data_IF_852362024504
#
_entry.id   IF_852362024504
#
_cell.length_a   1.000
_cell.length_b   1.000
_cell.length_c   1.000
_cell.angle_alpha   90.00
_cell.angle_beta   90.00
_cell.angle_gamma   90.00
#
_symmetry.space_group_name_H-M   'P 1'
#
loop_
_entity.id
_entity.type
_entity.pdbx_description
1 polymer ?
#
# COMPACT_ATOMS: atom_id res chain seq x y z
N UNK A 1 24.52 7.22 -5.69
CA UNK A 1 23.57 7.87 -5.32
C UNK A 1 22.70 7.23 -4.84
N UNK A 2 21.60 7.39 -3.69
CA UNK A 2 20.72 6.93 -3.46
C UNK A 2 20.05 6.10 -3.97
N UNK A 3 19.69 4.83 -3.89
CA UNK A 3 18.72 3.72 -4.13
C UNK A 3 17.32 4.01 -3.71
N UNK A 4 17.31 4.75 -2.46
CA UNK A 4 16.10 5.12 -1.85
C UNK A 4 15.40 6.03 -2.93
N UNK A 5 13.84 5.33 -2.92
CA UNK A 5 13.08 6.32 -3.94
C UNK A 5 12.65 7.28 -3.21
N UNK A 6 12.55 8.69 -4.38
CA UNK A 6 12.28 10.08 -3.45
C UNK A 6 10.74 10.09 -3.14
N UNK A 7 10.16 9.15 -3.88
CA UNK A 7 8.47 9.58 -3.66
C UNK A 7 7.93 8.47 -2.61
N UNK A 8 8.89 7.84 -2.27
CA UNK A 8 8.58 6.70 -0.98
C UNK A 8 8.37 7.42 0.49
N UNK A 9 7.05 7.07 1.14
CA UNK A 9 7.02 7.81 2.63
C UNK A 9 7.41 7.36 3.41
N UNK A 10 8.88 7.69 3.51
CA UNK A 10 10.01 7.38 4.54
C UNK A 10 9.46 8.45 5.95
N UNK A 11 9.87 7.31 6.72
CA UNK A 11 9.26 7.84 8.20
C UNK A 11 8.06 8.03 8.27
N UNK A 12 7.03 7.75 7.53
CA UNK A 12 5.67 7.91 7.49
C UNK A 12 4.90 6.83 8.96
N UNK A 13 3.93 7.23 9.81
CA UNK A 13 3.67 6.40 10.85
C UNK A 13 3.09 5.83 10.72
N UNK A 14 3.12 4.56 11.59
CA UNK A 14 2.17 3.74 11.56
C UNK A 14 0.88 3.36 12.52
N UNK A 15 0.23 2.64 12.44
CA UNK A 15 -1.30 2.36 13.19
C UNK A 15 -1.24 1.36 13.64
N UNK A 16 -0.34 1.30 14.93
CA UNK A 16 -0.22 -0.09 15.95
C UNK A 16 -1.35 -1.09 15.77
N UNK A 17 -2.66 -0.57 15.85
CA UNK A 17 -3.48 -1.23 16.17
C UNK A 17 -4.38 -2.22 14.67
N UNK A 18 -3.83 -2.02 14.16
CA UNK A 18 -4.06 -3.35 12.24
C UNK A 18 -3.42 -4.00 12.29
N UNK A 19 -4.50 -5.02 12.17
CA UNK A 19 -3.91 -6.36 11.95
C UNK A 19 -3.06 -7.23 11.50
N UNK A 20 -2.15 -7.94 11.23
CA UNK A 20 -1.49 -8.94 10.00
C UNK A 20 -1.61 -9.49 9.65
N UNK A 21 -1.21 -10.29 8.54
CA UNK A 21 -1.00 -11.52 8.91
C UNK A 21 0.19 -12.44 9.14
N UNK A 22 0.06 -13.39 9.64
CA UNK A 22 -1.38 -14.14 9.08
C UNK A 22 -1.79 -13.58 10.26
N UNK A 23 -3.58 -13.73 10.10
CA UNK A 23 -4.42 -13.46 10.87
C UNK A 23 -4.87 -14.33 11.68
N UNK A 24 -5.61 -13.94 13.20
CA UNK A 24 -6.05 -15.02 14.22
C UNK A 24 -7.11 -15.62 13.45
N UNK A 25 -7.67 -14.64 12.84
CA UNK A 25 -9.31 -15.16 12.25
C UNK A 25 -9.50 -14.29 11.62
N UNK A 26 -10.80 -14.76 10.24
CA UNK A 26 -11.74 -13.82 9.65
C UNK A 26 -12.01 -12.76 10.00
N UNK A 27 -12.58 -12.32 11.81
CA UNK A 27 -12.42 -10.92 12.20
C UNK A 27 -11.66 -10.17 12.09
N UNK A 28 -10.44 -10.72 12.69
CA UNK A 28 -8.77 -9.74 11.81
C UNK A 28 -8.10 -9.13 10.80
N UNK A 29 -8.99 -10.15 10.00
CA UNK A 29 -8.71 -9.84 8.36
C UNK A 29 -9.99 -9.55 7.38
N UNK A 30 -10.95 -9.42 8.25
CA UNK A 30 -12.29 -8.15 7.90
C UNK A 30 -11.93 -7.23 8.57
N UNK A 31 -11.37 -6.47 9.43
CA UNK A 31 -10.84 -5.59 10.27
C UNK A 31 -9.71 -4.77 9.06
N UNK A 32 -8.77 -5.81 8.83
CA UNK A 32 -7.75 -5.14 7.82
C UNK A 32 -7.97 -4.88 6.67
N UNK A 33 -9.20 -5.54 5.66
CA UNK A 33 -10.18 -5.05 4.49
C UNK A 33 -10.57 -3.76 4.82
N UNK A 34 -11.30 -3.90 5.80
CA UNK A 34 -11.83 -2.02 6.08
C UNK A 34 -11.29 -1.35 6.25
N UNK A 35 -10.50 -1.20 7.08
CA UNK A 35 -9.46 -0.11 7.41
C UNK A 35 -8.78 0.13 6.16
N UNK A 36 -7.91 -0.80 4.88
CA UNK A 36 -7.70 -0.59 3.83
C UNK A 36 -8.55 0.41 2.89
N UNK A 37 -9.51 -0.01 3.05
CA UNK A 37 -10.83 0.32 2.20
C UNK A 37 -10.82 2.24 2.71
N UNK A 38 -11.22 2.33 4.24
CA UNK A 38 -11.18 3.58 4.67
C UNK A 38 -9.85 4.20 4.52
N UNK A 39 -8.93 3.80 4.23
CA UNK A 39 -6.99 4.54 3.88
C UNK A 39 -7.56 5.06 2.56
N UNK A 40 -7.85 4.00 1.62
CA UNK A 40 -8.14 4.33 0.31
C UNK A 40 -9.36 5.73 0.40
N UNK A 41 -10.10 5.66 0.99
CA UNK A 41 -11.22 6.55 0.92
C UNK A 41 -10.58 7.99 1.49
N UNK A 42 -9.74 7.89 2.26
CA UNK A 42 -9.22 9.49 2.99
C UNK A 42 -7.49 9.49 1.95
N UNK A 43 -7.38 8.83 1.42
CA UNK A 43 -6.48 9.16 0.61
C UNK A 43 -7.20 10.26 -1.01
N UNK A 44 -8.45 9.83 -0.98
CA UNK A 44 -8.86 10.15 -2.43
C UNK A 44 -9.49 11.85 -1.84
N UNK A 45 -8.88 12.75 -3.20
CA UNK A 45 -8.80 14.01 -2.41
C UNK A 45 -10.47 14.93 -2.56
N UNK A 46 -10.98 14.42 -3.16
CA UNK A 46 -12.30 14.62 -3.53
C UNK A 46 -13.86 14.33 -2.99
N UNK A 47 -13.01 13.15 -1.96
CA UNK A 47 -14.11 11.90 -1.22
C UNK A 47 -14.25 11.19 -1.92
N UNK A 48 -15.00 9.59 -1.78
CA UNK A 48 -14.54 8.58 -2.75
C UNK A 48 -15.35 8.73 -3.98
N UNK A 49 -14.97 9.13 -5.19
CA UNK A 49 -14.81 8.84 -6.12
C UNK A 49 -15.25 7.35 -7.01
N UNK A 50 -16.14 7.40 -8.07
CA UNK A 50 -16.66 6.18 -7.98
C UNK A 50 -15.24 5.11 -8.50
N UNK A 51 -14.30 4.96 -8.75
CA UNK A 51 -13.18 4.23 -8.91
C UNK A 51 -12.89 3.67 -7.83
N UNK A 52 -13.05 5.05 -6.56
CA UNK A 52 -12.37 4.40 -4.93
C UNK A 52 -13.38 3.33 -4.51
N UNK A 53 -14.78 4.03 -4.82
CA UNK A 53 -16.06 2.83 -4.00
C UNK A 53 -16.19 1.24 -5.36
N UNK A 54 -15.80 1.49 -6.11
CA UNK A 54 -15.55 0.17 -7.18
C UNK A 54 -14.41 -0.80 -6.95
N UNK A 55 -12.98 0.11 -6.39
CA UNK A 55 -11.92 -0.67 -5.56
C UNK A 55 -12.71 -1.09 -4.00
N UNK A 56 -12.97 -0.59 -3.56
CA UNK A 56 -13.68 -0.57 -1.66
C UNK A 56 -14.61 -2.03 -2.21
N UNK A 57 -15.41 -2.23 -2.90
CA UNK A 57 -16.11 -3.24 -3.57
C UNK A 57 -15.65 -4.40 -3.74
N UNK A 58 -15.01 -4.34 -4.68
CA UNK A 58 -13.66 -5.35 -5.20
C UNK A 58 -12.89 -6.15 -4.39
N UNK A 59 -12.29 -4.95 -3.23
CA UNK A 59 -11.65 -5.96 -1.83
C UNK A 59 -12.82 -6.60 -1.17
N UNK A 60 -14.17 -6.40 -0.92
CA UNK A 60 -15.19 -7.29 -0.43
C UNK A 60 -14.95 -8.57 -0.49
N UNK A 61 -15.16 -9.43 0.40
CA UNK A 61 -14.87 -11.09 -0.01
C UNK A 61 -16.32 -11.09 -0.40
N UNK A 62 -16.23 -12.10 -1.69
CA UNK A 62 -17.44 -12.80 -1.76
C UNK A 62 -17.91 -13.16 -0.60
N UNK A 63 -19.48 -13.43 -1.29
CA UNK A 63 -20.58 -13.35 -0.20
C UNK A 63 -20.19 -15.06 0.11
N UNK A 64 -19.99 -15.72 -1.06
CA UNK A 64 -19.78 -17.23 -0.81
C UNK A 64 -18.07 -17.69 -1.27
N UNK A 65 -17.75 -17.67 -0.20
CA UNK A 65 -15.96 -17.89 -0.37
C UNK A 65 -16.15 -19.51 -0.35
N UNK A 66 -14.58 -19.50 -1.43
CA UNK A 66 -14.39 -21.11 -1.79
C UNK A 66 -14.01 -21.60 -0.98
N UNK A 67 -14.22 -22.94 -0.82
CA UNK A 67 -13.50 -24.02 0.51
C UNK A 67 -12.54 -23.71 1.11
N UNK A 68 -11.49 -23.37 -0.23
CA UNK A 68 -10.17 -23.37 -0.39
C UNK A 68 -9.81 -22.11 0.28
N UNK A 69 -9.80 -21.35 0.46
CA UNK A 69 -9.69 -20.11 0.81
C UNK A 69 -9.10 -19.76 2.29
N UNK A 70 -7.97 -19.92 2.29
CA UNK A 70 -6.90 -19.31 3.36
C UNK A 70 -7.20 -17.61 3.99
N UNK A 71 -8.01 -17.78 5.14
CA UNK A 71 -8.48 -16.82 5.66
C UNK A 71 -7.49 -15.89 6.11
N UNK A 72 -6.29 -16.63 7.05
CA UNK A 72 -5.35 -16.11 7.52
C UNK A 72 -4.31 -15.14 7.01
N UNK A 73 -3.94 -15.66 5.24
CA UNK A 73 -3.68 -14.48 4.56
C UNK A 73 -4.30 -13.35 3.78
N UNK A 74 -3.82 -12.55 3.04
CA UNK A 74 -4.11 -11.94 2.43
C UNK A 74 -4.32 -12.48 1.05
N UNK A 75 -5.01 -11.97 -0.12
CA UNK A 75 -5.28 -12.57 -0.81
C UNK A 75 -4.42 -11.80 -2.16
N UNK A 76 -3.70 -12.29 -2.80
CA UNK A 76 -2.84 -11.56 -3.70
C UNK A 76 -3.00 -10.21 -4.41
N UNK A 77 -4.77 -9.89 -4.78
CA UNK A 77 -5.63 -8.75 -5.20
C UNK A 77 -5.03 -7.58 -3.73
N UNK A 78 -5.56 -8.03 -2.43
CA UNK A 78 -5.47 -7.18 -1.29
C UNK A 78 -4.05 -6.89 -0.94
N UNK A 79 -3.28 -7.61 -0.86
CA UNK A 79 -1.94 -7.43 -0.74
C UNK A 79 -1.53 -6.04 -1.57
N UNK A 80 -1.78 -6.34 -3.21
CA UNK A 80 -1.05 -5.76 -3.94
C UNK A 80 -1.87 -4.10 -3.96
N UNK A 81 -2.59 -3.99 -3.63
CA UNK A 81 -3.67 -3.08 -3.51
C UNK A 81 -3.26 -2.46 -1.50
N UNK A 82 -3.07 -2.81 -0.98
CA UNK A 82 -2.09 -2.48 0.63
C UNK A 82 -0.46 -2.33 0.36
N UNK A 83 0.14 -2.52 -0.27
CA UNK A 83 1.03 -2.00 -1.15
C UNK A 83 1.42 -1.37 -2.11
N UNK A 84 0.79 -1.26 -2.73
CA UNK A 84 -0.03 0.18 -3.64
C UNK A 84 -0.17 1.86 -3.15
N UNK A 85 -1.01 1.32 -2.19
CA UNK A 85 -1.37 2.56 -1.75
C UNK A 85 -0.83 2.79 -0.19
N UNK A 86 0.03 2.42 -0.06
CA UNK A 86 1.22 2.48 0.98
C UNK A 86 0.47 2.42 2.64
N UNK A 87 -0.38 1.75 2.28
CA UNK A 87 -1.12 1.22 3.64
C UNK A 87 -0.65 1.15 5.08
N UNK A 88 -1.00 1.75 6.08
CA UNK A 88 0.15 1.91 7.34
C UNK A 88 -0.39 1.02 8.57
N UNK A 89 -0.03 -0.18 7.64
CA UNK A 89 -0.29 -1.37 8.69
C UNK A 89 1.28 -1.01 9.22
N UNK A 90 1.27 -1.81 10.73
CA UNK A 90 2.65 -2.37 11.40
C UNK A 90 3.19 -3.34 11.04
N UNK A 91 3.41 -3.86 9.46
CA UNK A 91 4.41 -4.66 9.15
C UNK A 91 5.57 -4.23 9.77
N UNK A 92 6.06 -5.55 10.31
CA UNK A 92 7.44 -6.12 10.24
C UNK A 92 7.96 -6.62 9.45
N UNK A 93 9.69 -6.39 9.22
CA UNK A 93 10.23 -7.53 8.05
C UNK A 93 9.97 -9.01 7.94
N UNK A 94 10.19 -9.32 9.13
CA UNK A 94 9.05 -11.02 8.97
C UNK A 94 7.73 -11.11 8.67
N UNK A 95 7.06 -9.87 8.78
CA UNK A 95 5.47 -10.44 8.39
C UNK A 95 5.65 -10.33 6.96
N UNK A 96 6.04 -8.87 6.60
CA UNK A 96 6.17 -8.68 5.35
C UNK A 96 6.37 -9.67 4.33
N UNK A 97 8.24 -9.96 4.97
CA UNK A 97 8.49 -11.10 4.24
C UNK A 97 7.80 -12.63 3.55
N UNK A 98 6.69 -12.84 4.99
CA UNK A 98 5.89 -14.01 4.78
C UNK A 98 5.05 -13.62 3.88
N UNK A 99 4.31 -12.47 3.73
CA UNK A 99 3.37 -12.06 2.89
C UNK A 99 3.72 -12.29 1.76
N UNK A 100 4.94 -12.04 1.32
CA UNK A 100 5.79 -11.63 -0.38
C UNK A 100 5.92 -12.77 -0.57
N UNK A 101 5.66 -14.09 0.01
CA UNK A 101 6.37 -15.23 -0.46
C UNK A 101 5.63 -16.13 -1.85
N UNK A 102 4.69 -15.37 -2.39
CA UNK A 102 3.77 -15.70 -3.28
C UNK A 102 3.65 -14.72 -4.29
N UNK A 103 4.76 -13.43 -4.00
CA UNK A 103 4.25 -12.66 -4.85
C UNK A 103 5.63 -13.34 -6.42
N UNK A 104 5.13 -12.27 -7.55
CA UNK A 104 5.70 -12.80 -8.78
C UNK A 104 7.61 -12.40 -8.58
N UNK A 105 8.04 -12.30 -7.56
CA UNK A 105 9.42 -11.42 -7.53
C UNK A 105 10.01 -12.07 -6.09
N UNK A 106 9.08 -13.33 -5.71
CA UNK A 106 9.35 -13.57 -4.38
C UNK A 106 9.57 -12.43 -3.00
N UNK A 107 9.33 -12.89 -1.53
CA UNK A 107 10.03 -12.09 -0.74
C UNK A 107 11.34 -12.03 -0.39
N UNK A 108 12.17 -11.25 0.67
CA UNK A 108 13.19 -11.23 0.98
C UNK A 108 13.52 -12.73 1.77
N UNK A 109 14.70 -12.90 1.97
CA UNK A 109 15.14 -14.32 2.81
C UNK A 109 15.38 -14.05 3.93
N UNK A 110 15.20 -14.46 5.49
CA UNK A 110 16.06 -14.56 6.34
C UNK A 110 17.14 -15.64 6.13
N UNK A 111 18.71 -14.70 6.41
CA UNK A 111 19.71 -15.51 6.68
C UNK A 111 20.69 -14.99 8.27
N UNK A 112 21.64 -15.76 8.97
CA UNK A 112 22.02 -15.49 10.07
C UNK A 112 22.69 -13.91 10.01
N UNK A 113 23.14 -13.27 8.74
CA UNK A 113 24.02 -11.77 9.26
C UNK A 113 22.72 -11.15 8.73
N UNK A 114 21.23 -11.50 8.67
CA UNK A 114 20.24 -10.05 8.09
C UNK A 114 19.54 -10.27 7.31
N UNK A 115 18.90 -9.82 6.20
CA UNK A 115 18.07 -10.20 4.80
C UNK A 115 18.44 -10.00 3.73
N UNK A 116 18.19 -11.21 3.03
CA UNK A 116 18.81 -11.00 1.76
C UNK A 116 17.57 -11.29 0.56
N UNK A 117 17.66 -10.49 -0.35
CA UNK A 117 16.95 -10.41 -1.37
C UNK A 117 17.35 -10.41 -3.02
N UNK A 118 16.90 -11.43 -3.70
CA UNK A 118 17.37 -11.31 -5.10
C UNK A 118 18.64 -11.55 -5.32
N UNK A 119 19.06 -11.34 -6.33
CA UNK A 119 20.65 -12.26 -6.97
C UNK A 119 21.69 -10.68 -7.61
N UNK A 120 20.61 -10.01 -8.61
CA UNK A 120 21.38 -8.98 -9.02
C UNK A 120 20.14 -8.42 -9.72
N UNK A 121 19.90 -6.89 -9.56
CA UNK A 121 20.65 -6.10 -8.13
C UNK A 121 20.28 -7.19 -6.97
N UNK A 122 21.28 -7.45 -6.17
CA UNK A 122 21.28 -8.10 -4.97
C UNK A 122 21.30 -6.84 -3.62
N UNK A 123 20.28 -7.21 -3.07
CA UNK A 123 19.77 -6.50 -1.33
C UNK A 123 20.38 -7.55 -0.20
N UNK A 124 21.04 -6.63 0.64
CA UNK A 124 21.57 -7.01 1.81
C UNK A 124 21.00 -5.94 3.38
N UNK A 125 20.50 -6.45 3.74
CA UNK A 125 19.90 -5.62 5.49
C UNK A 125 20.58 -6.43 6.55
N UNK A 126 21.54 -5.61 6.91
CA UNK A 126 21.76 -6.32 8.13
C UNK A 126 21.47 -5.21 9.27
N UNK A 127 21.41 -5.74 10.64
CA UNK A 127 20.87 -5.13 11.99
C UNK A 127 22.42 -3.56 12.20
N UNK A 128 22.02 -2.59 12.60
CA UNK A 128 23.18 -1.83 12.24
C UNK A 128 23.27 -1.80 13.88
N UNK A 129 25.00 -1.52 14.34
CA UNK A 129 25.27 -0.72 15.44
C UNK A 129 24.62 0.42 15.86
N UNK A 130 23.55 0.57 16.87
CA UNK A 130 23.23 1.75 17.27
C UNK A 130 21.24 1.63 16.96
N UNK A 131 21.28 0.28 16.21
CA UNK A 131 19.34 0.19 16.12
C UNK A 131 19.52 0.36 14.16
N UNK A 132 18.38 0.08 14.27
CA UNK A 132 17.95 0.33 12.96
C UNK A 132 18.29 -0.86 11.75
N UNK A 133 19.01 -0.33 10.16
CA UNK A 133 19.71 -1.19 9.33
C UNK A 133 20.50 -0.73 8.58
N UNK A 134 21.59 -1.22 8.53
CA UNK A 134 22.40 -1.38 7.32
C UNK A 134 22.06 -2.05 5.99
N UNK A 135 21.88 -1.74 5.11
CA UNK A 135 21.38 -1.62 3.14
C UNK A 135 22.38 -1.75 2.93
N UNK A 136 22.63 -2.57 2.08
CA UNK A 136 24.00 -2.84 0.70
C UNK A 136 23.31 -3.39 -0.50
N UNK A 137 22.71 -2.64 -1.53
CA UNK A 137 22.88 -2.82 -3.02
C UNK A 137 23.79 -2.97 -3.86
N UNK A 138 23.82 -4.16 -4.35
CA UNK A 138 24.79 -4.23 -5.68
C UNK A 138 23.89 -4.04 -6.98
N UNK A 139 23.91 -4.19 -7.86
CA UNK A 139 23.58 -3.20 -9.18
C UNK A 139 24.53 -2.99 -10.44
N UNK A 140 24.81 -4.02 -11.52
CA UNK A 140 25.69 -3.86 -12.54
C UNK A 140 26.97 -3.48 -12.03
N UNK A 141 27.47 -4.22 -10.94
CA UNK A 141 29.02 -3.67 -10.66
C UNK A 141 28.92 -2.40 -9.92
N UNK A 142 27.65 -1.74 -9.25
CA UNK A 142 28.51 -0.32 -8.07
C UNK A 142 27.29 -1.17 -6.99
N UNK A 143 28.27 -0.42 -5.89
CA UNK A 143 27.61 -1.07 -4.53
C UNK A 143 27.93 0.87 -4.14
N UNK A 144 26.17 0.66 -3.66
CA UNK A 144 25.59 1.96 -2.93
C UNK A 144 25.30 1.02 -1.59
N UNK A 145 25.64 1.81 -0.36
CA UNK A 145 24.90 1.71 0.81
C UNK A 145 24.34 2.64 1.46
N UNK A 146 23.24 2.47 2.90
CA UNK A 146 22.46 3.19 3.08
C UNK A 146 22.21 2.70 4.38
N UNK A 147 21.85 3.79 5.06
CA UNK A 147 21.64 3.52 7.08
C UNK A 147 19.64 3.75 6.70
N UNK A 148 18.97 2.78 7.68
CA UNK A 148 17.58 3.10 7.86
C UNK A 148 17.41 3.46 9.50
N UNK A 149 16.69 4.05 9.68
CA UNK A 149 16.44 4.28 11.70
C UNK A 149 15.66 3.18 11.81
N UNK A 150 14.77 2.80 11.14
CA UNK A 150 14.13 1.49 11.70
C UNK A 150 12.64 0.62 11.09
N UNK A 151 12.66 -0.34 11.56
CA UNK A 151 12.02 -1.46 10.94
C UNK A 151 10.73 -1.06 9.49
N UNK A 152 9.97 0.51 9.65
CA UNK A 152 9.15 0.64 9.10
C UNK A 152 9.92 1.52 7.74
N UNK A 153 10.86 1.63 7.85
CA UNK A 153 12.20 2.47 6.60
C UNK A 153 12.27 1.36 5.38
N UNK A 154 12.49 -0.30 6.56
CA UNK A 154 13.54 -1.10 6.08
C UNK A 154 11.82 -1.95 5.00
N UNK A 155 10.89 -1.85 5.61
CA UNK A 155 9.87 -2.18 5.03
C UNK A 155 9.21 -1.57 3.72
N UNK A 156 9.04 0.06 4.35
CA UNK A 156 9.32 0.87 3.05
C UNK A 156 10.22 0.90 1.78
N UNK A 157 11.26 0.55 2.05
CA UNK A 157 12.08 -0.32 0.60
C UNK A 157 11.84 -1.35 0.62
N UNK A 158 11.27 -2.29 0.66
CA UNK A 158 10.62 -3.36 0.07
C UNK A 158 9.45 -3.00 -0.70
N UNK A 159 8.65 -2.22 -0.01
CA UNK A 159 7.10 -2.09 -0.80
C UNK A 159 7.50 -1.21 -1.83
N UNK A 160 8.53 -0.22 -1.58
CA UNK A 160 8.92 0.74 -2.79
C UNK A 160 9.34 -0.44 -3.99
N UNK A 161 9.90 -1.68 -3.87
CA UNK A 161 10.47 -2.66 -4.66
C UNK A 161 9.03 -2.98 -5.55
N UNK A 162 7.96 -3.71 -4.61
CA UNK A 162 6.79 -4.46 -5.19
C UNK A 162 5.60 -3.42 -5.61
N UNK A 163 5.58 -2.23 -5.42
CA UNK A 163 4.24 -1.27 -5.79
C UNK A 163 4.54 -1.52 -7.29
N UNK A 164 3.57 -1.20 -8.20
CA UNK A 164 3.52 -0.75 -9.36
C UNK A 164 3.99 0.41 -9.59
N UNK A 165 5.69 0.25 -10.18
CA UNK A 165 6.15 1.84 -10.09
C UNK A 165 5.80 2.88 -11.40
N UNK A 166 5.20 1.63 -12.68
CA UNK A 166 4.91 2.88 -13.54
C UNK A 166 2.91 3.03 -13.58
N UNK A 167 2.80 4.30 -12.92
CA UNK A 167 1.62 4.60 -12.69
C UNK A 167 0.94 5.82 -14.07
N UNK A 168 1.70 5.65 -15.01
CA UNK A 168 0.60 6.73 -15.97
C UNK A 168 -0.04 5.85 -17.13
N UNK A 169 -1.08 5.93 -17.82
CA UNK A 169 -2.71 6.21 -17.15
C UNK A 169 -2.53 4.80 -17.07
N UNK A 170 -2.49 4.05 -17.46
CA UNK A 170 -2.76 2.33 -17.52
C UNK A 170 -1.63 1.57 -17.44
N UNK A 171 -0.93 1.71 -16.32
CA UNK A 171 0.36 0.63 -16.68
C UNK A 171 1.65 1.05 -17.00
N UNK A 172 2.05 1.87 -17.82
CA UNK A 172 2.55 2.69 -18.71
C UNK A 172 2.66 3.57 -20.03
N UNK A 173 0.92 3.04 -20.17
CA UNK A 173 0.54 3.02 -22.11
C UNK A 173 -1.01 3.25 -21.93
N UNK A 174 -1.44 4.46 -22.94
CA UNK A 174 -2.93 4.32 -23.26
C UNK A 174 -2.79 4.45 -24.96
N UNK A 175 -3.62 4.37 -25.52
CA UNK A 175 -4.27 4.19 -26.83
C UNK A 175 -5.30 5.76 -26.48
N UNK A 176 -4.59 6.73 -27.19
CA UNK A 176 -5.72 7.69 -27.70
C UNK A 176 -7.06 7.80 -28.18
N UNK A 177 -7.53 6.32 -29.07
CA UNK A 177 -8.15 6.31 -29.58
C UNK A 177 -9.66 5.46 -28.90
N UNK A 178 -8.71 4.60 -27.99
CA UNK A 178 -9.50 4.13 -26.96
C UNK A 178 -10.20 4.97 -26.05
N UNK A 179 -9.49 6.34 -25.41
CA UNK A 179 -9.75 6.89 -24.96
C UNK A 179 -10.85 7.87 -25.15
N UNK A 180 -10.84 8.60 -27.01
CA UNK A 180 -12.19 9.07 -27.47
C UNK A 180 -13.14 8.21 -27.83
N UNK A 181 -13.02 7.33 -27.88
CA UNK A 181 -14.15 6.05 -28.14
C UNK A 181 -14.98 6.18 -26.79
N UNK A 182 -14.56 5.91 -25.68
CA UNK A 182 -14.90 5.49 -24.21
C UNK A 182 -15.42 6.36 -23.91
N UNK A 183 -14.84 7.97 -24.39
CA UNK A 183 -15.00 9.34 -23.92
C UNK A 183 -16.66 9.91 -23.40
N UNK A 184 -17.56 9.61 -24.73
CA UNK A 184 -19.05 9.49 -24.54
C UNK A 184 -19.52 8.71 -23.19
N UNK A 185 -19.33 7.98 -23.23
CA UNK A 185 -20.18 6.78 -22.17
C UNK A 185 -19.40 7.01 -20.97
N UNK A 186 -17.58 7.23 -20.23
CA UNK A 186 -18.05 7.86 -19.60
C UNK A 186 -18.09 8.98 -18.57
N UNK A 187 -18.61 9.68 -19.62
CA UNK A 187 -19.10 11.27 -19.53
C UNK A 187 -20.54 10.80 -18.76
N UNK A 188 -21.66 10.31 -19.73
CA UNK A 188 -22.85 9.45 -18.73
C UNK A 188 -22.53 9.22 -17.66
N UNK A 189 -21.76 8.25 -17.25
CA UNK A 189 -21.18 7.60 -16.25
C UNK A 189 -20.87 8.76 -15.08
N UNK A 190 -20.09 9.59 -15.14
CA UNK A 190 -19.26 10.71 -14.49
C UNK A 190 -21.06 12.21 -14.12
N UNK A 191 -22.18 11.96 -14.75
CA UNK A 191 -22.93 12.52 -14.68
C UNK A 191 -23.56 11.64 -14.17
N UNK A 192 -24.29 10.54 -13.81
CA UNK A 192 -25.24 9.64 -13.24
C UNK A 192 -24.48 10.28 -12.09
N UNK A 193 -22.60 9.42 -11.48
CA UNK A 193 -22.38 9.54 -10.11
C UNK A 193 -22.49 11.05 -9.56
N UNK A 194 -22.20 12.12 -10.33
CA UNK A 194 -22.57 13.55 -9.71
C UNK A 194 -24.09 13.32 -8.88
N UNK A 195 -24.92 12.89 -9.01
CA UNK A 195 -26.21 12.68 -8.34
C UNK A 195 -26.22 11.70 -7.50
N UNK A 196 -25.28 10.60 -7.40
CA UNK A 196 -24.93 10.36 -6.02
C UNK A 196 -24.04 10.74 -4.97
N UNK A 197 -23.02 11.56 -5.37
CA UNK A 197 -21.85 12.30 -4.69
C UNK A 197 -23.06 13.81 -4.17
N UNK A 198 -24.11 13.90 -4.45
CA UNK A 198 -25.19 14.99 -4.14
C UNK A 198 -25.81 14.37 -2.92
N UNK A 199 -25.90 12.75 -2.41
CA UNK A 199 -26.74 12.57 -1.40
C UNK A 199 -26.12 12.99 -0.43
N UNK A 200 -26.83 12.96 0.77
CA UNK A 200 -26.02 13.75 2.59
C UNK A 200 -25.28 12.62 2.93
N UNK A 201 -24.79 11.65 3.24
CA UNK A 201 -24.19 10.51 3.27
C UNK A 201 -22.72 10.72 2.48
N UNK A 202 -22.59 11.02 1.63
CA UNK A 202 -21.17 11.28 0.87
C UNK A 202 -20.60 12.87 1.15
N UNK A 203 -21.88 13.90 1.26
CA UNK A 203 -21.49 14.68 2.45
C UNK A 203 -20.91 15.04 3.71
N UNK A 204 -21.05 13.91 4.45
CA UNK A 204 -21.47 13.25 5.53
C UNK A 204 -19.99 12.82 5.91
N UNK A 205 -19.48 12.12 5.06
CA UNK A 205 -18.16 11.50 4.74
C UNK A 205 -16.74 12.44 4.54
N UNK A 206 -17.24 13.00 3.48
CA UNK A 206 -16.12 14.50 3.27
C UNK A 206 -15.82 15.11 4.65
N UNK A 207 -16.89 15.58 5.50
CA UNK A 207 -16.61 16.41 6.57
C UNK A 207 -15.90 15.76 7.59
N UNK A 208 -16.05 15.01 8.10
CA UNK A 208 -15.45 13.22 8.46
C UNK A 208 -14.11 13.04 8.40
N UNK A 209 -13.95 12.91 7.05
CA UNK A 209 -12.58 12.98 6.39
C UNK A 209 -12.05 13.74 6.95
N UNK A 210 -12.14 15.33 6.41
CA UNK A 210 -11.32 16.54 6.34
C UNK A 210 -11.35 16.63 7.49
N UNK A 211 -11.80 16.69 8.70
CA UNK A 211 -11.92 16.89 9.99
C UNK A 211 -11.11 16.21 10.59
N UNK A 212 -10.71 14.99 10.20
CA UNK A 212 -9.82 13.77 10.54
C UNK A 212 -8.65 14.21 9.95
N UNK A 213 -8.38 14.62 8.44
CA UNK A 213 -7.17 14.96 8.37
C UNK A 213 -6.54 16.48 9.07
N UNK A 214 -7.59 17.25 9.00
CA UNK A 214 -7.46 18.67 10.15
C UNK A 214 -6.79 18.02 11.17
N UNK A 215 -7.27 17.82 11.80
CA UNK A 215 -6.78 17.10 13.30
C UNK A 215 -5.10 16.78 13.18
N UNK A 216 -4.87 15.56 12.12
CA UNK A 216 -3.68 14.89 12.33
C UNK A 216 -2.57 16.16 11.85
N UNK A 217 -2.86 17.29 11.06
CA UNK A 217 -1.95 18.09 10.68
C UNK A 217 -1.67 18.96 11.90
N UNK A 218 -3.20 19.29 12.64
CA UNK A 218 -2.48 20.18 13.69
C UNK A 218 -1.88 19.59 14.88
N UNK A 219 -2.13 18.11 14.93
CA UNK A 219 -1.24 17.53 15.58
C UNK A 219 0.56 17.50 15.51
N UNK A 220 0.59 17.78 14.04
CA UNK A 220 2.04 17.35 13.55
C UNK A 220 2.74 19.04 13.97
N UNK A 221 1.57 19.98 13.46
CA UNK A 221 2.40 21.23 13.95
C UNK A 221 2.52 21.30 15.46
N UNK A 222 1.89 21.12 16.25
CA UNK A 222 2.24 20.86 17.69
C UNK A 222 3.27 20.14 17.94
N UNK A 223 3.59 19.35 17.24
CA UNK A 223 4.46 18.21 17.66
C UNK A 223 6.37 18.82 16.94
N UNK A 224 6.62 19.94 16.48
CA UNK A 224 7.31 20.89 16.11
C UNK A 224 7.74 22.04 16.50
#
# INVERSE_FOLDING_TARGET
MSFLEARAPWGSPVVPGIPLPPFADDAAHARYVRMLQTHLALVDGGGPELPTVALAVALDRPRFPTATADHRRLTPFELQVSLTSWFPAPWTPEALADALVDAPYGGPRRTRAGWRWMGDPDFTAEPARGGGWTVTRHERGTVDTVHLADDRDLVVLWLSHHRGRYGYPLAHSHDAADAVALAPASLAVIRSDAVDAAFPYRATWREERDGALAAARAAEDGAR
#
